data_IF_844586141427
#
_entry.id   IF_844586141427
#
_cell.length_a   1.000
_cell.length_b   1.000
_cell.length_c   1.000
_cell.angle_alpha   90.00
_cell.angle_beta   90.00
_cell.angle_gamma   90.00
#
_symmetry.space_group_name_H-M   'P 1'
#
loop_
_entity.id
_entity.type
_entity.pdbx_description
1 polymer ?
#
# COMPACT_ATOMS: atom_id res chain seq x y z
N UNK A 1 10.52 -23.95 4.97
CA UNK A 1 11.61 -23.30 4.73
C UNK A 1 12.10 -22.65 6.09
N UNK A 2 13.29 -22.67 6.46
CA UNK A 2 13.63 -22.35 8.09
C UNK A 2 14.35 -21.08 7.53
N UNK A 3 13.73 -20.09 6.58
CA UNK A 3 14.11 -18.72 6.32
C UNK A 3 14.18 -17.98 7.20
N UNK A 4 14.63 -17.12 7.33
CA UNK A 4 14.04 -15.93 8.70
C UNK A 4 13.46 -15.36 7.76
N UNK A 5 12.19 -14.32 8.29
CA UNK A 5 11.38 -14.01 7.84
C UNK A 5 11.65 -11.92 8.12
N UNK A 6 12.00 -11.47 6.80
CA UNK A 6 11.91 -9.75 6.95
C UNK A 6 10.48 -9.28 6.33
N UNK A 7 9.72 -8.71 7.40
CA UNK A 7 8.89 -7.64 7.48
C UNK A 7 9.52 -5.95 7.10
N UNK A 8 8.94 -6.00 6.03
CA UNK A 8 9.15 -4.64 5.76
C UNK A 8 8.12 -3.56 5.75
N UNK A 9 8.27 -2.47 6.40
CA UNK A 9 6.71 -1.62 6.86
C UNK A 9 7.29 0.18 6.77
N UNK A 10 5.94 0.43 7.25
CA UNK A 10 6.31 2.12 7.01
C UNK A 10 6.84 2.91 8.55
N UNK A 11 7.11 3.38 8.22
CA UNK A 11 7.59 4.48 10.00
C UNK A 11 6.34 5.60 10.69
N UNK A 12 5.63 4.67 10.57
CA UNK A 12 3.49 5.77 11.18
C UNK A 12 4.31 4.94 13.14
N UNK A 13 3.67 6.07 13.61
CA UNK A 13 3.85 5.73 14.69
C UNK A 13 3.45 4.96 15.85
N UNK A 14 2.63 4.56 15.26
CA UNK A 14 1.85 3.21 15.67
C UNK A 14 2.52 1.94 15.92
N UNK A 15 3.93 2.09 14.88
CA UNK A 15 4.81 0.67 14.80
C UNK A 15 6.49 1.17 15.83
N UNK A 16 6.19 2.28 16.51
CA UNK A 16 7.38 2.73 17.06
C UNK A 16 7.32 2.24 18.81
N UNK A 17 6.14 1.43 19.22
CA UNK A 17 6.11 0.85 20.31
C UNK A 17 7.46 0.07 20.63
N UNK A 18 7.79 -0.20 21.84
CA UNK A 18 8.86 -1.04 22.02
C UNK A 18 8.42 -2.66 21.80
N UNK A 19 7.12 -2.37 22.72
CA UNK A 19 6.76 -4.12 22.74
C UNK A 19 6.56 -4.84 21.74
N UNK A 20 6.08 -4.34 20.31
CA UNK A 20 6.19 -5.27 19.05
C UNK A 20 7.54 -5.60 18.39
N UNK A 21 8.71 -4.38 18.42
CA UNK A 21 10.21 -5.05 17.91
C UNK A 21 10.81 -6.10 18.71
N UNK A 22 10.21 -5.96 20.45
CA UNK A 22 10.66 -7.45 21.18
C UNK A 22 10.08 -8.75 21.03
N UNK A 23 8.74 -8.67 20.03
CA UNK A 23 7.87 -9.50 19.90
C UNK A 23 9.09 -9.98 18.94
N UNK A 24 8.98 -8.99 17.27
CA UNK A 24 9.40 -9.57 16.44
C UNK A 24 10.89 -10.02 16.67
N UNK A 25 12.03 -9.90 17.53
CA UNK A 25 13.04 -10.23 17.89
C UNK A 25 13.24 -11.77 18.27
N UNK A 26 12.28 -11.68 19.80
CA UNK A 26 11.91 -13.35 20.06
C UNK A 26 11.74 -14.00 18.65
N UNK A 27 11.14 -14.08 18.06
CA UNK A 27 10.15 -14.61 17.00
C UNK A 27 10.98 -14.91 15.72
N UNK A 28 12.42 -14.49 15.10
CA UNK A 28 12.95 -14.20 14.49
C UNK A 28 12.63 -13.59 13.14
N UNK A 29 12.11 -12.21 13.37
CA UNK A 29 11.56 -11.39 12.44
C UNK A 29 12.17 -10.21 12.34
N UNK A 30 12.96 -10.39 11.09
CA UNK A 30 13.93 -8.66 11.03
C UNK A 30 12.86 -8.16 10.84
N UNK A 31 13.21 -7.11 11.52
CA UNK A 31 12.87 -5.88 10.79
C UNK A 31 13.14 -4.82 9.90
N UNK A 32 12.39 -3.69 8.90
CA UNK A 32 13.20 -2.87 8.18
C UNK A 32 11.91 -2.11 8.08
N UNK A 33 12.13 -1.04 8.79
CA UNK A 33 11.42 0.20 8.43
C UNK A 33 11.86 1.13 7.25
N UNK A 34 11.10 1.42 6.76
CA UNK A 34 11.04 2.28 5.24
C UNK A 34 11.62 3.53 5.89
N UNK A 35 11.98 4.42 4.83
CA UNK A 35 12.66 5.78 4.90
C UNK A 35 11.55 6.63 5.00
N UNK A 36 11.10 7.77 5.74
CA UNK A 36 9.95 8.78 5.76
C UNK A 36 9.67 8.81 4.66
N UNK A 37 8.30 9.59 4.10
CA UNK A 37 8.06 9.82 3.03
C UNK A 37 8.42 9.03 1.74
N UNK A 38 8.51 7.73 1.76
CA UNK A 38 8.72 6.81 0.51
C UNK A 38 7.56 5.41 0.43
N UNK A 39 6.54 5.60 1.16
CA UNK A 39 5.83 4.51 0.92
C UNK A 39 5.54 4.52 -0.51
N UNK A 40 4.94 5.90 -0.57
CA UNK A 40 4.55 5.79 -2.52
C UNK A 40 5.66 5.05 -3.41
N UNK A 41 6.74 5.17 -3.30
CA UNK A 41 7.72 4.22 -4.11
C UNK A 41 8.44 3.06 -3.59
N UNK A 42 8.74 2.98 -2.43
CA UNK A 42 9.23 1.72 -1.74
C UNK A 42 7.83 0.86 -1.35
N UNK A 43 6.72 0.81 -0.70
CA UNK A 43 5.75 0.08 -0.60
C UNK A 43 5.57 -0.80 -1.39
N UNK A 44 5.55 -2.11 -1.55
CA UNK A 44 4.39 -2.72 -2.77
C UNK A 44 3.08 -2.41 -2.80
N UNK A 45 2.53 -2.33 -1.63
CA UNK A 45 1.50 -2.67 -1.09
C UNK A 45 1.12 -1.41 -1.97
N UNK A 46 1.55 -0.28 -1.84
CA UNK A 46 0.85 1.20 -2.14
C UNK A 46 1.20 1.35 -3.83
N UNK A 47 2.42 0.84 -4.11
CA UNK A 47 2.81 1.14 -5.12
C UNK A 47 2.39 0.12 -6.63
N UNK A 48 1.25 -1.40 -6.21
CA UNK A 48 0.56 -2.06 -7.20
C UNK A 48 -0.68 -2.46 -6.47
N UNK A 49 -0.43 -2.55 -5.41
CA UNK A 49 -1.89 -3.81 -4.78
C UNK A 49 -2.90 -3.16 -4.20
N UNK A 50 -2.62 -1.74 -3.54
CA UNK A 50 -3.88 -0.86 -2.97
C UNK A 50 -4.63 -0.43 -3.87
N UNK A 51 -4.06 -0.29 -5.28
CA UNK A 51 -5.33 0.77 -6.32
C UNK A 51 -5.88 -0.53 -7.23
N UNK A 52 -5.71 -1.66 -7.03
CA UNK A 52 -6.77 -2.62 -7.71
C UNK A 52 -7.56 -3.04 -6.42
N UNK A 53 -7.20 -3.03 -5.61
CA UNK A 53 -7.95 -3.49 -3.85
C UNK A 53 -9.01 -2.25 -4.04
N UNK A 54 -9.12 -0.98 -4.20
CA UNK A 54 -9.89 0.18 -4.02
C UNK A 54 -10.84 -0.15 -5.47
N UNK A 55 -10.41 -0.07 -6.07
CA UNK A 55 -11.34 -0.48 -7.61
C UNK A 55 -12.05 -1.88 -7.29
N UNK A 56 -11.51 -2.69 -7.04
CA UNK A 56 -12.40 -4.00 -6.44
C UNK A 56 -13.45 -3.52 -5.44
N UNK A 57 -13.00 -3.02 -4.62
CA UNK A 57 -13.82 -2.70 -2.85
C UNK A 57 -15.23 -1.28 -3.77
N UNK A 58 -14.83 -0.71 -4.72
CA UNK A 58 -16.14 0.25 -5.48
C UNK A 58 -17.00 -0.51 -6.14
N UNK A 59 -16.78 -1.41 -7.04
CA UNK A 59 -16.91 -2.33 -7.54
C UNK A 59 -18.20 -3.22 -7.07
N UNK A 60 -17.28 -3.76 -5.66
CA UNK A 60 -18.04 -4.52 -4.92
C UNK A 60 -19.23 -3.59 -3.77
N UNK A 61 -19.14 -2.37 -3.67
CA UNK A 61 -19.72 -1.56 -3.38
C UNK A 61 -21.37 -1.49 -3.99
N UNK A 62 -21.01 -1.11 -5.81
CA UNK A 62 -22.23 -0.87 -6.67
C UNK A 62 -22.92 -2.33 -6.97
N UNK A 63 -21.95 -3.58 -6.55
CA UNK A 63 -22.98 -4.18 -6.83
C UNK A 63 -24.02 -4.55 -5.97
N UNK A 64 -23.86 -4.39 -4.77
CA UNK A 64 -24.46 -4.37 -3.53
C UNK A 64 -25.78 -3.54 -3.25
N UNK A 65 -25.26 -2.24 -3.80
CA UNK A 65 -26.08 -1.20 -3.92
C UNK A 65 -27.36 -1.25 -5.13
N UNK A 66 -26.58 -2.35 -5.95
CA UNK A 66 -27.82 -2.10 -7.31
C UNK A 66 -28.88 -3.16 -7.16
N UNK A 67 -28.10 -4.38 -6.26
CA UNK A 67 -29.03 -5.81 -5.87
C UNK A 67 -29.69 -5.68 -4.89
N UNK A 68 -29.46 -4.81 -3.88
CA UNK A 68 -30.14 -4.60 -2.52
C UNK A 68 -31.17 -3.19 -2.25
N UNK A 69 -30.64 -2.25 -3.13
CA UNK A 69 -31.16 -1.00 -3.19
C UNK A 69 -30.65 0.20 -1.88
N UNK A 70 -29.56 -0.84 -0.96
CA UNK A 70 -28.76 -0.08 0.00
C UNK A 70 -27.61 -0.22 0.08
N UNK A 71 -26.44 0.20 1.00
CA UNK A 71 -25.27 0.31 1.23
C UNK A 71 -24.97 -0.43 2.21
N UNK A 72 -23.68 -0.94 2.01
CA UNK A 72 -22.93 -2.21 3.04
C UNK A 72 -22.99 -1.86 4.44
N UNK A 73 -24.44 -2.88 5.17
CA UNK A 73 -24.27 -2.96 6.55
C UNK A 73 -23.26 -2.69 6.94
N UNK A 74 -22.50 -2.37 8.14
CA UNK A 74 -21.49 -2.35 9.28
C UNK A 74 -20.90 -4.09 9.36
N UNK A 75 -22.16 -5.03 9.47
CA UNK A 75 -21.31 -6.24 9.96
C UNK A 75 -20.94 -6.89 8.77
N UNK A 76 -21.44 -6.63 7.61
CA UNK A 76 -20.61 -7.13 6.42
C UNK A 76 -19.72 -6.60 5.88
N UNK A 77 -19.14 -5.75 6.37
CA UNK A 77 -17.79 -4.97 5.56
C UNK A 77 -16.93 -5.79 5.69
N UNK A 78 -16.38 -6.57 6.33
CA UNK A 78 -15.16 -7.38 6.55
C UNK A 78 -15.64 -8.39 5.81
N UNK A 79 -16.93 -9.38 5.52
CA UNK A 79 -17.14 -10.18 4.31
C UNK A 79 -16.69 -9.62 2.97
N UNK A 80 -17.32 -8.71 2.80
CA UNK A 80 -17.80 -8.27 1.55
C UNK A 80 -15.99 -7.17 1.16
N UNK A 81 -15.45 -6.94 2.05
CA UNK A 81 -13.90 -6.41 1.73
C UNK A 81 -12.58 -7.47 1.82
N UNK A 82 -13.12 -8.82 2.17
CA UNK A 82 -12.24 -10.14 1.72
C UNK A 82 -12.78 -10.61 0.22
N UNK A 83 -14.04 -10.49 -0.13
CA UNK A 83 -14.32 -10.65 -1.33
C UNK A 83 -13.52 -9.80 -2.31
N UNK A 84 -13.47 -8.57 -2.26
CA UNK A 84 -12.42 -7.66 -2.80
C UNK A 84 -11.35 -7.69 -3.41
N UNK A 85 -10.65 -7.95 -1.51
CA UNK A 85 -9.46 -8.25 -1.61
C UNK A 85 -9.06 -9.67 -2.11
N UNK A 86 -9.59 -10.61 -2.36
CA UNK A 86 -9.86 -11.97 -2.95
C UNK A 86 -9.28 -11.77 -4.34
N UNK A 87 -10.40 -10.81 -4.94
CA UNK A 87 -10.82 -10.68 -6.50
C UNK A 87 -9.06 -9.68 -7.12
N UNK A 88 -8.39 -8.77 -5.91
CA UNK A 88 -7.49 -7.98 -6.44
C UNK A 88 -6.29 -8.49 -5.85
N UNK A 89 -5.98 -9.36 -4.89
CA UNK A 89 -4.80 -9.68 -4.86
C UNK A 89 -4.16 -10.94 -5.51
N UNK A 90 -4.10 -10.31 -6.86
CA UNK A 90 -3.17 -11.56 -7.58
C UNK A 90 -2.24 -12.40 -7.63
N UNK A 91 -1.15 -12.58 -7.37
CA UNK A 91 0.08 -13.33 -8.19
C UNK A 91 1.01 -12.40 -9.09
N UNK A 92 0.28 -11.93 -10.16
CA UNK A 92 0.74 -10.84 -11.14
C UNK A 92 1.17 -9.79 -10.65
N UNK A 93 -0.05 -8.83 -10.23
CA UNK A 93 0.04 -7.84 -9.85
C UNK A 93 0.92 -7.59 -8.07
N UNK A 94 0.89 -8.81 -7.55
CA UNK A 94 1.88 -8.57 -6.17
C UNK A 94 3.51 -8.57 -6.77
N UNK A 95 3.53 -9.95 -7.61
CA UNK A 95 5.20 -9.63 -7.93
C UNK A 95 5.61 -8.46 -8.88
N UNK A 96 4.73 -7.89 -9.58
CA UNK A 96 4.81 -6.60 -10.36
C UNK A 96 5.16 -5.63 -9.75
N UNK A 97 4.36 -5.72 -8.15
CA UNK A 97 4.70 -4.44 -7.24
C UNK A 97 5.59 -4.30 -6.59
N UNK A 98 6.48 -5.48 -6.50
CA UNK A 98 7.73 -5.79 -6.06
C UNK A 98 8.88 -5.37 -6.35
N UNK A 99 8.34 -5.95 -7.90
CA UNK A 99 9.31 -5.75 -9.42
C UNK A 99 9.76 -3.81 -9.12
N UNK A 100 8.30 -3.07 -8.97
CA UNK A 100 8.42 -1.75 -9.29
C UNK A 100 8.55 -1.31 -8.17
N UNK A 101 8.99 -1.87 -6.78
CA UNK A 101 9.49 -1.23 -5.77
C UNK A 101 10.86 -0.73 -5.49
N UNK A 102 11.43 -2.29 -6.64
CA UNK A 102 12.88 -2.26 -6.60
C UNK A 102 13.75 -3.12 -5.70
N UNK A 103 12.43 -4.05 -4.64
CA UNK A 103 12.82 -4.83 -3.91
C UNK A 103 13.06 -6.38 -3.86
N UNK A 104 12.36 -6.09 -4.38
CA UNK A 104 12.64 -8.12 -5.70
C UNK A 104 12.53 -7.97 -7.04
N UNK A 105 13.08 -8.30 -8.08
CA UNK A 105 14.76 -8.33 -7.70
C UNK A 105 15.17 -6.79 -7.39
N UNK A 106 15.93 -6.48 -5.94
CA UNK A 106 17.03 -5.70 -5.20
C UNK A 106 17.12 -5.05 -6.35
N UNK A 107 16.80 -3.91 -7.10
CA UNK A 107 16.67 -2.78 -7.98
C UNK A 107 17.51 -1.71 -7.73
N UNK A 108 18.29 -0.15 -7.26
CA UNK A 108 18.51 0.43 -7.04
C UNK A 108 18.21 1.85 -7.85
N UNK A 109 18.15 0.98 -9.09
CA UNK A 109 18.18 2.07 -10.38
C UNK A 109 17.36 2.21 -10.64
N UNK A 110 15.85 2.02 -10.12
CA UNK A 110 14.44 1.91 -10.21
C UNK A 110 14.46 3.69 -9.86
N UNK A 111 15.06 4.56 -9.09
CA UNK A 111 15.32 5.74 -8.46
C UNK A 111 16.09 6.41 -9.76
N UNK A 112 14.86 7.72 -10.36
CA UNK A 112 15.88 9.04 -11.18
C UNK A 112 16.50 9.89 -10.54
N UNK A 113 18.02 10.55 -10.75
CA UNK A 113 18.17 11.96 -10.38
C UNK A 113 16.94 12.80 -9.50
N UNK A 114 15.93 12.86 -11.06
CA UNK A 114 14.46 13.91 -10.14
C UNK A 114 13.61 13.29 -8.99
N UNK A 115 13.69 12.25 -8.77
CA UNK A 115 13.55 11.75 -7.20
C UNK A 115 14.05 11.95 -6.05
N UNK A 116 14.92 12.43 -6.05
CA UNK A 116 15.99 13.06 -4.98
C UNK A 116 16.09 14.93 -5.23
N UNK A 117 15.11 15.06 -6.18
CA UNK A 117 15.47 16.33 -6.53
C UNK A 117 13.95 16.88 -5.03
N UNK A 118 15.17 17.96 -4.18
CA UNK A 118 13.91 18.32 -3.27
C UNK A 118 12.43 19.24 -4.16
N UNK A 119 11.21 18.58 -3.08
CA UNK A 119 9.94 19.78 -3.28
C UNK A 119 10.35 21.22 -3.38
N UNK A 120 9.69 21.11 -4.93
CA UNK A 120 9.59 22.53 -5.07
C UNK A 120 8.56 23.65 -3.85
N UNK A 121 9.85 24.36 -3.30
CA UNK A 121 9.30 25.42 -2.06
C UNK A 121 7.71 26.36 -2.63
N UNK A 122 7.83 26.24 -3.53
CA UNK A 122 6.97 27.01 -4.51
C UNK A 122 5.15 26.46 -4.96
N UNK A 123 5.18 25.08 -4.42
CA UNK A 123 3.88 24.80 -4.86
C UNK A 123 2.76 24.86 -4.02
N UNK A 124 2.46 26.44 -4.28
CA UNK A 124 1.43 27.25 -3.51
C UNK A 124 0.39 27.77 -5.03
N UNK A 125 1.03 27.05 -6.07
CA UNK A 125 0.15 27.48 -7.34
C UNK A 125 -0.94 26.07 -7.63
N UNK A 126 -2.07 25.75 -8.09
CA UNK A 126 -3.57 25.05 -7.97
C UNK A 126 -3.70 25.59 -9.06
N UNK A 127 -2.69 24.37 -10.11
CA UNK A 127 -3.57 24.04 -11.25
C UNK A 127 -4.83 23.09 -11.33
N UNK A 128 -5.53 23.60 -11.65
CA UNK A 128 -6.89 23.13 -11.65
C UNK A 128 -7.43 23.60 -13.55
N UNK A 129 -8.05 22.97 -13.64
CA UNK A 129 -9.18 23.08 -15.08
C UNK A 129 -10.05 24.30 -14.45
N UNK A 130 -10.07 25.16 -15.35
CA UNK A 130 -11.21 25.93 -15.36
C UNK A 130 -12.51 26.04 -15.08
N UNK A 131 -12.21 24.50 -14.67
CA UNK A 131 -14.17 24.10 -14.35
C UNK A 131 -13.42 23.73 -13.18
N UNK A 132 -12.66 24.04 -11.91
CA UNK A 132 -12.92 23.72 -10.69
C UNK A 132 -13.26 24.79 -10.03
N UNK A 133 -14.29 24.49 -8.86
CA UNK A 133 -14.80 25.60 -8.47
C UNK A 133 -14.25 26.72 -7.71
#
# INVERSE_FOLDING_TARGET
>A
SGKPILLIYDGHVSHTRNNWVDFAYHNDIFLYCLPPHTTHRLQPLDVGCFSPLQNAWYRRCDIILNETGEGIELRYVVKEYMEARTSSFVEKTVLKAWEKSGIRPLNPGIFKPSDFAPSQASSTFMHVPSSFP
#
